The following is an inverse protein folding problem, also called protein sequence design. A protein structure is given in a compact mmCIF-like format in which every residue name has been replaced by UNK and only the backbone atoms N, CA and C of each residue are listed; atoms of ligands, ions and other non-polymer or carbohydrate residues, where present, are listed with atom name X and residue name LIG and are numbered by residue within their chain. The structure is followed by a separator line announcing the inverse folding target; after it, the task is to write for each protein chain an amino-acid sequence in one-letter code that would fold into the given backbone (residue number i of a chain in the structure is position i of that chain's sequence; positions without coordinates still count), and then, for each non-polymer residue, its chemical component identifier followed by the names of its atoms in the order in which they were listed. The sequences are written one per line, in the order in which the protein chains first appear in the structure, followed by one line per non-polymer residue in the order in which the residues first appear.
data_IF_237400768368
#
_entry.id   IF_237400768368
#
_cell.length_a   1.000
_cell.length_b   1.000
_cell.length_c   1.000
_cell.angle_alpha   90.00
_cell.angle_beta   90.00
_cell.angle_gamma   90.00
#
_symmetry.space_group_name_H-M   'P 1'
#
loop_
_entity.id
_entity.type
_entity.pdbx_description
1 polymer ?
#
# COMPACT_ATOMS: atom_id res chain seq x y z
N UNK A 1 1.92 -8.59 20.25
CA UNK A 1 1.49 -7.81 19.50
C UNK A 1 0.42 -7.80 18.75
N UNK A 2 -0.73 -7.00 18.80
CA UNK A 2 -2.28 -7.11 18.13
C UNK A 2 -2.45 -6.29 16.92
N UNK A 3 -3.00 -6.17 15.90
CA UNK A 3 -2.96 -5.58 14.71
C UNK A 3 -3.08 -3.91 15.13
N UNK A 4 -4.22 -3.81 16.04
CA UNK A 4 -4.52 -2.65 16.70
C UNK A 4 -3.12 -1.84 17.47
N UNK A 5 -2.42 -2.51 18.41
CA UNK A 5 -1.35 -1.67 18.93
C UNK A 5 -0.37 -1.42 17.97
N UNK A 6 -0.17 -2.54 16.64
CA UNK A 6 0.89 -2.00 15.59
C UNK A 6 0.00 -0.88 15.35
N UNK A 7 -0.80 -0.15 14.76
CA UNK A 7 -1.60 0.57 14.55
C UNK A 7 -1.24 2.24 15.23
N UNK A 8 -1.41 1.96 16.70
CA UNK A 8 -1.76 2.82 17.50
C UNK A 8 0.09 3.23 17.74
N UNK A 9 1.18 2.12 17.81
CA UNK A 9 2.57 2.34 17.86
C UNK A 9 3.00 2.99 16.16
N UNK A 10 2.46 2.67 14.73
CA UNK A 10 2.88 3.60 13.99
C UNK A 10 2.16 5.33 13.97
N UNK A 11 0.79 5.53 14.14
CA UNK A 11 0.26 6.36 14.60
C UNK A 11 1.23 7.54 15.66
N UNK A 12 1.44 7.10 16.18
CA UNK A 12 2.81 7.28 17.86
C UNK A 12 4.01 7.99 16.90
N UNK A 13 4.69 7.25 15.96
CA UNK A 13 5.98 6.94 15.83
C UNK A 13 6.50 7.83 14.29
N UNK A 14 4.67 7.83 13.65
CA UNK A 14 5.25 8.24 12.05
C UNK A 14 4.12 9.17 11.60
N UNK A 15 5.09 10.56 11.58
CA UNK A 15 4.58 11.93 11.55
C UNK A 15 4.34 12.12 10.10
N UNK A 16 4.32 10.85 9.22
CA UNK A 16 4.08 11.35 7.45
C UNK A 16 2.67 10.22 8.31
N UNK A 17 2.47 9.72 8.88
CA UNK A 17 1.19 8.99 8.74
C UNK A 17 0.36 9.92 9.03
N UNK A 18 0.43 10.36 10.53
CA UNK A 18 -0.10 11.56 10.91
C UNK A 18 -0.65 12.71 10.07
N UNK A 19 0.24 13.44 9.64
CA UNK A 19 -0.15 14.24 8.47
C UNK A 19 -0.48 13.98 7.32
N UNK A 20 -0.88 12.42 6.64
CA UNK A 20 -1.56 11.78 5.58
C UNK A 20 -2.88 11.69 6.02
N UNK A 21 -3.38 11.23 7.26
CA UNK A 21 -4.02 10.75 7.81
C UNK A 21 -5.23 12.20 8.16
N UNK A 22 -4.42 13.43 8.33
CA UNK A 22 -5.29 14.83 8.35
C UNK A 22 -6.13 14.87 7.01
N UNK A 23 -5.23 14.80 6.05
CA UNK A 23 -5.40 15.16 4.47
C UNK A 23 -6.47 14.08 4.43
N UNK A 24 -6.17 12.95 4.22
CA UNK A 24 -7.39 12.05 3.81
C UNK A 24 -8.82 12.62 4.56
N UNK A 25 -8.66 12.53 5.69
CA UNK A 25 -10.16 13.17 6.48
C UNK A 25 -10.79 14.20 6.29
N UNK A 26 -9.78 15.18 5.61
CA UNK A 26 -10.27 16.24 4.81
C UNK A 26 -10.78 16.08 3.16
N UNK A 27 -11.15 15.17 2.88
CA UNK A 27 -10.81 14.87 1.17
C UNK A 27 -12.19 15.25 0.78
N UNK A 28 -13.56 15.62 1.71
CA UNK A 28 -14.69 15.22 1.28
C UNK A 28 -14.87 16.50 0.42
N UNK A 29 -15.54 16.16 -1.15
CA UNK A 29 -15.60 16.67 -2.36
C UNK A 29 -14.20 17.16 -3.00
N UNK A 30 -13.36 16.71 -3.00
CA UNK A 30 -11.81 16.80 -3.51
C UNK A 30 -11.95 15.82 -4.76
N UNK A 31 -11.77 16.35 -6.15
CA UNK A 31 -11.14 15.57 -7.18
C UNK A 31 -9.78 14.84 -7.20
N UNK A 32 -9.61 13.72 -7.04
CA UNK A 32 -8.55 12.88 -6.28
C UNK A 32 -7.62 12.33 -7.47
N UNK A 33 -6.42 12.29 -8.06
CA UNK A 33 -5.30 11.59 -9.08
C UNK A 33 -4.72 10.54 -8.24
N UNK A 34 -5.39 9.38 -8.14
CA UNK A 34 -4.47 8.19 -7.30
C UNK A 34 -3.76 7.27 -8.29
N UNK A 35 -2.63 7.48 -8.34
CA UNK A 35 -1.30 6.60 -8.58
C UNK A 35 -0.80 5.24 -7.83
N UNK A 36 -1.56 3.69 -8.44
CA UNK A 36 -0.93 2.74 -8.07
C UNK A 36 0.78 2.27 -9.01
N UNK A 37 1.64 1.72 -8.56
CA UNK A 37 2.12 0.63 -9.19
C UNK A 37 1.33 -0.15 -10.18
N UNK A 38 2.27 -0.69 -10.99
CA UNK A 38 1.44 -2.00 -11.73
C UNK A 38 1.77 -3.31 -11.56
N UNK A 39 1.43 -3.92 -10.18
CA UNK A 39 2.41 -5.03 -9.84
C UNK A 39 0.97 -4.96 -8.92
N UNK A 40 1.31 -6.32 -8.59
CA UNK A 40 0.22 -6.60 -7.49
C UNK A 40 -0.30 -6.08 -5.92
N UNK A 41 1.45 -5.59 -5.54
CA UNK A 41 0.88 -4.76 -4.61
C UNK A 41 0.82 -3.24 -4.45
N UNK A 42 1.32 -2.83 -5.51
CA UNK A 42 0.87 -1.45 -5.95
C UNK A 42 -0.84 -1.22 -6.62
N UNK A 43 -1.27 -2.10 -7.41
CA UNK A 43 -3.06 -2.19 -7.91
C UNK A 43 -3.61 -2.73 -6.27
N UNK A 44 -3.42 -3.52 -5.51
CA UNK A 44 -4.00 -3.65 -4.19
C UNK A 44 -3.64 -2.29 -3.07
N UNK A 45 -2.81 -1.57 -3.17
CA UNK A 45 -3.11 -0.27 -2.69
C UNK A 45 -3.62 0.80 -3.07
N UNK A 46 -3.99 0.72 -4.64
CA UNK A 46 -4.72 1.90 -5.21
C UNK A 46 -6.28 1.68 -4.68
N UNK A 47 -6.63 0.05 -4.46
CA UNK A 47 -8.01 -0.50 -4.20
C UNK A 47 -8.23 -0.18 -2.77
N UNK A 48 -7.16 -0.87 -1.82
CA UNK A 48 -7.30 -0.21 -0.52
C UNK A 48 -8.03 1.66 0.01
N UNK A 49 -6.82 2.43 -1.04
CA UNK A 49 -6.76 4.11 -0.56
C UNK A 49 -8.42 4.43 -1.46
N UNK A 50 -8.45 3.85 -3.02
CA UNK A 50 -9.87 4.32 -3.51
C UNK A 50 -10.89 3.96 -2.71
N UNK A 51 -11.14 3.00 -2.18
CA UNK A 51 -12.42 2.86 -1.34
C UNK A 51 -12.15 3.71 0.36
N UNK A 52 -10.75 4.04 0.88
CA UNK A 52 -10.77 4.94 1.28
C UNK A 52 -11.29 7.04 1.13
N UNK A 53 -10.81 6.70 -0.04
CA UNK A 53 -11.36 8.52 -0.63
C UNK A 53 -12.74 8.70 -1.24
N UNK A 54 -13.33 7.00 -1.42
CA UNK A 54 -14.72 7.30 -2.07
C UNK A 54 -15.56 7.44 -0.76
N UNK A 55 -14.92 6.97 0.71
CA UNK A 55 -15.85 6.87 1.80
C UNK A 55 -16.54 8.02 2.28
N UNK A 56 -14.95 9.24 2.31
CA UNK A 56 -14.25 9.43 2.79
C UNK A 56 -14.96 11.05 2.16
N UNK A 57 -15.70 10.17 1.06
CA UNK A 57 -16.14 11.44 0.31
C UNK A 57 -15.62 12.44 -1.21
N UNK A 58 -14.96 11.60 -1.48
CA UNK A 58 -14.32 12.41 -2.22
C UNK A 58 -15.11 12.82 -3.47
N UNK A 59 -15.24 13.61 -4.43
CA UNK A 59 -16.27 13.63 -5.62
C UNK A 59 -16.04 13.00 -6.56
N UNK A 60 -14.61 12.59 -6.98
CA UNK A 60 -14.02 12.09 -7.93
C UNK A 60 -12.84 11.36 -7.73
N UNK A 61 -12.49 10.21 -8.18
CA UNK A 61 -11.40 9.44 -7.88
C UNK A 61 -11.05 9.04 -9.31
N UNK A 62 -9.59 9.45 -9.88
CA UNK A 62 -9.38 8.82 -11.03
C UNK A 62 -8.01 8.22 -10.95
N UNK A 63 -7.89 6.43 -11.03
CA UNK A 63 -6.99 5.76 -10.71
C UNK A 63 -6.69 5.28 -12.17
N UNK A 64 -4.59 5.49 -11.78
CA UNK A 64 -4.27 5.60 -12.92
C UNK A 64 -2.96 4.26 -12.07
N UNK A 65 -2.20 3.37 -13.42
CA UNK A 65 -1.28 2.46 -12.68
C UNK A 65 -0.08 3.07 -14.06
N UNK A 66 0.76 4.12 -13.50
CA UNK A 66 1.63 4.12 -14.91
C UNK A 66 2.86 3.04 -14.81
N UNK A 67 3.72 2.89 -16.40
CA UNK A 67 4.05 1.43 -16.43
C UNK A 67 6.00 2.16 -15.62
N UNK A 68 5.94 3.32 -15.65
CA UNK A 68 7.20 3.63 -14.96
C UNK A 68 7.35 3.84 -13.30
N UNK A 69 8.34 2.72 -12.83
CA UNK A 69 8.76 2.54 -11.89
C UNK A 69 8.37 4.26 -10.66
N UNK A 70 8.75 5.15 -11.09
CA UNK A 70 8.88 6.37 -10.82
C UNK A 70 7.64 7.43 -10.71
N UNK A 71 7.32 8.47 -10.07
CA UNK A 71 6.51 9.53 -10.24
C UNK A 71 7.00 11.01 -11.06
N UNK A 72 6.38 11.72 -12.43
CA UNK A 72 7.28 12.44 -13.16
C UNK A 72 6.07 13.61 -13.14
N UNK A 73 6.17 14.68 -13.41
CA UNK A 73 5.28 15.77 -14.14
C UNK A 73 4.64 15.80 -15.37
N UNK A 74 5.03 15.10 -16.40
CA UNK A 74 4.92 14.61 -17.30
C UNK A 74 3.22 13.85 -17.24
N UNK A 75 3.70 12.32 -16.32
CA UNK A 75 2.50 12.02 -16.16
C UNK A 75 1.11 12.54 -15.60
N UNK A 76 1.45 13.22 -14.54
CA UNK A 76 0.09 13.81 -14.44
C UNK A 76 -0.02 15.05 -15.15
N UNK A 77 0.92 15.56 -16.37
CA UNK A 77 0.56 16.71 -17.11
C UNK A 77 -0.43 16.46 -18.12
N UNK A 78 -0.10 14.52 -18.52
CA UNK A 78 -1.41 13.65 -18.75
C UNK A 78 -2.44 13.44 -18.24
N UNK A 79 -2.65 13.32 -17.58
CA UNK A 79 -4.20 13.01 -16.58
C UNK A 79 -4.97 14.55 -16.96
N UNK A 80 -4.32 15.67 -17.01
CA UNK A 80 -5.35 16.48 -17.00
C UNK A 80 -5.91 16.79 -18.09
N UNK A 81 -6.57 16.02 -18.73
CA UNK A 81 -7.54 15.60 -19.94
C UNK A 81 -8.79 15.08 -19.19
N UNK A 82 -8.72 15.25 -17.83
CA UNK A 82 -9.84 14.56 -17.31
C UNK A 82 -10.19 15.91 -16.01
N UNK A 83 -9.68 17.13 -15.96
CA UNK A 83 -10.24 18.24 -15.78
C UNK A 83 -9.71 18.45 -14.71
N UNK A 84 -8.99 19.38 -13.61
CA UNK A 84 -8.39 19.53 -12.27
C UNK A 84 -8.67 18.67 -11.49
N UNK A 85 -7.46 18.49 -10.31
CA UNK A 85 -7.58 17.39 -9.50
C UNK A 85 -6.83 18.16 -8.37
N UNK A 86 -7.68 18.05 -6.89
CA UNK A 86 -7.37 19.11 -5.61
C UNK A 86 -5.89 18.39 -5.26
N UNK A 87 -5.70 17.22 -5.05
CA UNK A 87 -5.38 16.36 -4.35
C UNK A 87 -4.41 15.16 -5.64
N UNK A 88 -3.17 14.75 -5.67
CA UNK A 88 -2.61 13.91 -5.84
C UNK A 88 -2.12 12.71 -4.61
N UNK A 89 -2.19 11.26 -5.07
CA UNK A 89 -1.99 10.49 -4.02
C UNK A 89 -1.41 9.49 -5.00
N UNK A 90 0.36 8.71 -4.62
CA UNK A 90 0.99 7.78 -5.11
C UNK A 90 1.01 6.48 -3.99
N UNK A 91 0.62 5.74 -4.24
CA UNK A 91 0.98 4.26 -3.71
C UNK A 91 1.65 3.31 -4.41
N UNK A 92 2.33 2.87 -3.31
CA UNK A 92 3.60 1.53 -3.54
C UNK A 92 4.43 2.32 -4.51
N UNK A 93 4.70 3.43 -4.78
CA UNK A 93 5.49 4.62 -5.41
C UNK A 93 5.83 5.93 -4.71
N UNK A 94 6.76 6.83 -4.94
CA UNK A 94 6.97 7.95 -4.82
C UNK A 94 8.35 8.39 -3.86
N UNK A 95 8.97 6.76 -3.01
CA UNK A 95 10.31 6.94 -2.66
C UNK A 95 11.45 7.94 -3.58
N UNK A 96 11.33 8.04 -4.79
CA UNK A 96 12.47 8.80 -5.51
C UNK A 96 11.86 9.87 -5.61
N UNK A 97 12.80 10.80 -6.09
CA UNK A 97 13.30 12.47 -6.69
C UNK A 97 11.64 12.97 -7.85
N UNK A 98 10.75 13.02 -7.30
CA UNK A 98 9.92 13.67 -8.11
C UNK A 98 8.46 14.20 -6.92
N UNK A 99 8.11 13.69 -6.56
CA UNK A 99 6.88 14.10 -5.32
C UNK A 99 6.94 15.58 -4.85
N UNK A 100 8.06 16.11 -4.60
CA UNK A 100 8.28 17.47 -4.58
C UNK A 100 8.20 18.58 -5.68
N UNK A 101 8.24 17.98 -6.40
CA UNK A 101 7.74 18.96 -8.11
C UNK A 101 6.32 18.39 -8.28
N UNK A 102 5.87 17.63 -7.73
CA UNK A 102 4.20 17.88 -8.27
C UNK A 102 3.34 18.72 -7.14
N UNK A 103 4.15 18.99 -6.18
CA UNK A 103 3.86 20.04 -4.98
C UNK A 103 4.10 21.12 -5.63
N UNK A 104 5.26 21.54 -6.25
CA UNK A 104 5.54 22.73 -7.10
C UNK A 104 4.66 23.07 -8.30
N UNK A 105 3.94 21.85 -8.91
CA UNK A 105 2.78 22.49 -9.94
C UNK A 105 1.60 22.88 -9.36
N UNK A 106 1.83 22.92 -7.98
CA UNK A 106 0.29 23.59 -7.30
C UNK A 106 -0.78 22.13 -6.72
N UNK A 107 -0.25 21.16 -6.64
CA UNK A 107 -1.18 19.74 -6.01
C UNK A 107 -0.79 19.37 -4.79
N UNK A 108 -1.64 19.28 -4.20
CA UNK A 108 -1.43 18.76 -2.33
C UNK A 108 -1.03 17.00 -2.65
N UNK A 109 0.38 16.85 -2.80
CA UNK A 109 0.90 15.64 -2.54
C UNK A 109 0.69 14.60 -1.34
N UNK A 110 0.33 13.19 -1.61
CA UNK A 110 0.31 12.36 -0.60
C UNK A 110 1.25 11.02 -1.05
N UNK A 111 1.75 10.63 -0.70
CA UNK A 111 2.43 9.45 -0.70
C UNK A 111 2.14 7.79 0.24
N UNK A 112 2.40 6.51 0.20
CA UNK A 112 2.27 5.81 0.65
C UNK A 112 2.94 4.41 0.29
N UNK A 113 4.21 4.39 0.61
CA UNK A 113 5.29 3.84 0.16
C UNK A 113 6.62 2.58 0.92
N UNK A 114 6.81 1.52 0.80
CA UNK A 114 7.92 1.03 1.48
C UNK A 114 9.67 0.56 0.64
N UNK A 115 9.16 1.22 -0.18
CA UNK A 115 10.44 0.99 -0.85
C UNK A 115 11.76 1.93 -0.56
N UNK A 116 13.08 1.67 -0.91
CA UNK A 116 14.24 2.60 -0.07
C UNK A 116 14.00 4.21 -0.76
N UNK A 117 14.17 5.32 -0.09
CA UNK A 117 14.09 6.36 -0.34
C UNK A 117 15.18 6.64 -0.80
N UNK A 118 14.97 7.56 -1.98
CA UNK A 118 16.32 7.60 -3.05
C UNK A 118 16.54 9.29 -3.28
N UNK A 119 16.92 9.98 -2.29
CA UNK A 119 16.51 11.71 -1.98
C UNK A 119 15.82 11.95 -1.08
N UNK A 120 15.37 12.94 -0.96
CA UNK A 120 14.79 13.93 0.27
C UNK A 120 13.68 14.25 0.13
N UNK A 121 12.09 13.78 0.46
CA UNK A 121 11.02 14.53 -0.15
C UNK A 121 10.84 15.00 1.52
N UNK A 122 10.64 16.72 0.65
CA UNK A 122 10.64 17.87 1.96
C UNK A 122 8.94 18.45 2.19
N UNK A 123 8.96 18.68 0.49
CA UNK A 123 6.93 19.05 0.72
C UNK A 123 6.13 18.05 0.42
N UNK A 124 5.91 17.19 -0.38
CA UNK A 124 5.05 16.71 -0.24
C UNK A 124 5.00 15.71 1.32
N UNK A 125 3.77 15.27 1.35
CA UNK A 125 3.68 14.29 3.05
C UNK A 125 3.79 12.56 2.49
N UNK A 126 4.73 12.00 3.02
CA UNK A 126 5.31 11.02 2.83
C UNK A 126 4.87 9.71 4.25
N UNK A 127 4.03 8.66 3.91
CA UNK A 127 4.22 7.47 5.22
C UNK A 127 4.87 6.46 4.07
N UNK A 128 5.91 6.23 4.83
CA UNK A 128 7.14 5.81 4.44
C UNK A 128 7.59 4.57 5.87
N UNK A 129 7.64 2.93 5.87
CA UNK A 129 7.85 2.07 6.68
C UNK A 129 9.18 2.36 6.88
N UNK A 130 10.17 2.50 5.75
CA UNK A 130 11.64 2.09 6.49
C UNK A 130 12.01 3.21 7.46
N UNK A 131 11.52 4.70 7.18
CA UNK A 131 11.17 5.75 8.05
C UNK A 131 10.81 5.63 9.41
N UNK A 132 10.13 4.71 9.97
CA UNK A 132 10.31 4.25 11.45
C UNK A 132 10.78 2.90 11.33
N UNK A 133 12.09 2.57 10.61
CA UNK A 133 12.91 1.14 10.65
C UNK A 133 12.06 -0.21 10.56
N UNK A 134 11.03 -0.23 9.88
CA UNK A 134 10.10 -0.93 9.60
C UNK A 134 10.28 -1.54 8.17
N UNK A 135 11.30 -2.44 8.09
CA UNK A 135 11.46 -2.89 7.08
C UNK A 135 10.82 -4.39 6.91
N UNK A 136 10.81 -5.30 5.18
CA UNK A 136 10.05 -6.44 5.10
C UNK A 136 8.48 -6.33 4.99
N UNK A 137 7.20 -5.25 4.71
CA UNK A 137 6.38 -5.02 4.45
C UNK A 137 6.34 -4.82 2.75
N UNK A 138 4.92 -4.11 2.79
CA UNK A 138 4.42 -4.20 1.21
C UNK A 138 3.70 -2.80 1.31
N UNK A 139 3.26 -2.08 0.08
CA UNK A 139 2.80 -0.78 0.31
C UNK A 139 0.71 -0.98 0.57
N UNK A 140 0.81 -2.27 0.10
CA UNK A 140 -0.86 -2.79 0.60
C UNK A 140 -0.98 -2.58 1.96
N UNK A 141 -0.36 -3.47 2.56
CA UNK A 141 0.14 -3.48 4.35
C UNK A 141 0.01 -1.91 4.82
N UNK A 142 0.31 -0.82 4.28
CA UNK A 142 0.77 0.52 5.06
C UNK A 142 -0.65 0.80 4.68
N UNK A 143 -1.17 0.69 3.64
CA UNK A 143 -2.78 1.24 3.08
C UNK A 143 -3.93 0.69 4.11
N UNK A 144 -3.80 -0.75 4.64
CA UNK A 144 -4.81 -1.31 5.64
C UNK A 144 -4.33 -0.55 6.86
N UNK A 145 -2.97 -0.15 7.13
CA UNK A 145 -3.02 0.48 8.73
C UNK A 145 -3.83 1.97 8.33
N UNK A 146 -3.35 2.50 7.23
CA UNK A 146 -4.31 3.74 7.12
C UNK A 146 -5.86 3.73 6.94
N UNK A 147 -6.25 2.78 6.62
CA UNK A 147 -7.63 2.46 6.11
C UNK A 147 -7.94 1.92 7.95
N UNK A 148 -7.86 1.41 8.44
CA UNK A 148 -7.94 0.61 9.59
C UNK A 148 -8.24 2.07 10.73
N UNK A 149 -6.96 3.20 10.29
CA UNK A 149 -6.67 4.17 11.46
C UNK A 149 -8.03 4.85 10.78
N UNK A 150 -8.46 5.20 9.69
CA UNK A 150 -9.51 6.00 9.53
C UNK A 150 -11.01 5.43 9.67
N UNK A 151 -10.85 4.83 10.13
CA UNK A 151 -12.52 3.67 10.50
C UNK A 151 -12.88 2.96 9.13
N UNK A 152 -12.32 2.98 7.85
CA UNK A 152 -12.60 2.67 6.85
C UNK A 152 -12.61 1.08 6.28
N UNK A 153 -11.70 0.24 7.23
CA UNK A 153 -11.33 -1.08 6.93
C UNK A 153 -12.60 -2.17 6.90
N UNK A 154 -12.41 -2.43 4.98
CA UNK A 154 -13.47 -3.28 5.11
C UNK A 154 -12.75 -4.70 5.03
N UNK A 155 -13.25 -6.05 5.37
CA UNK A 155 -12.53 -7.26 5.14
C UNK A 155 -11.99 -7.78 4.09
N UNK A 156 -12.28 -7.12 2.94
CA UNK A 156 -11.54 -7.31 1.25
C UNK A 156 -10.31 -6.02 1.40
N UNK A 157 -10.03 -5.56 2.51
CA UNK A 157 -8.46 -4.85 2.55
C UNK A 157 -7.33 -5.55 3.00
N UNK A 158 -8.03 -6.58 4.16
CA UNK A 158 -7.27 -7.62 4.59
C UNK A 158 -6.53 -8.60 3.41
N UNK A 159 -7.64 -8.78 2.50
CA UNK A 159 -7.51 -10.08 1.72
C UNK A 159 -6.13 -9.01 0.36
N UNK A 160 -6.49 -7.91 0.30
CA UNK A 160 -5.86 -7.16 -0.68
C UNK A 160 -3.98 -7.01 -0.22
N UNK A 161 -4.36 -6.64 1.02
CA UNK A 161 -3.35 -6.31 2.01
C UNK A 161 -2.46 -7.80 1.62
N UNK A 162 -2.73 -8.94 1.94
CA UNK A 162 -2.42 -10.37 1.72
C UNK A 162 -1.65 -10.57 0.67
N UNK A 163 -1.98 -10.01 -0.48
CA UNK A 163 -1.94 -10.58 -1.65
C UNK A 163 -0.74 -9.32 -2.20
N UNK A 164 -0.41 -8.21 -1.58
CA UNK A 164 0.50 -7.42 -1.81
C UNK A 164 1.99 -7.70 -0.96
N UNK A 165 1.68 -8.66 0.10
CA UNK A 165 2.81 -8.92 1.23
C UNK A 165 2.81 -10.01 0.72
N UNK A 166 2.92 -10.43 -0.07
CA UNK A 166 2.86 -11.84 -1.12
C UNK A 166 3.89 -11.77 -2.14
N UNK A 167 3.22 -10.69 -2.76
CA UNK A 167 3.74 -10.10 -4.25
C UNK A 167 5.04 -9.57 -3.71
N UNK A 168 5.37 -8.70 -2.78
CA UNK A 168 6.64 -7.98 -2.98
C UNK A 168 7.64 -9.12 -1.81
N UNK A 169 6.88 -10.58 -1.99
CA UNK A 169 8.33 -11.51 -1.26
C UNK A 169 8.13 -10.85 0.73
N UNK A 170 7.24 -10.19 1.39
CA UNK A 170 7.31 -9.60 2.30
C UNK A 170 7.20 -10.99 3.04
N UNK A 171 6.33 -11.84 3.02
CA UNK A 171 5.74 -13.48 3.35
C UNK A 171 5.76 -14.61 2.22
N UNK A 172 6.34 -15.80 2.97
CA UNK A 172 6.50 -17.21 2.56
C UNK A 172 5.83 -18.00 3.15
N UNK A 173 4.30 -17.87 3.08
CA UNK A 173 3.47 -19.13 4.24
C UNK A 173 4.29 -20.02 3.85
N UNK A 174 4.82 -20.85 2.46
CA UNK A 174 5.25 -21.88 2.85
C UNK A 174 6.24 -22.81 3.36
N UNK A 175 7.05 -21.59 3.57
CA UNK A 175 8.35 -21.94 4.59
C UNK A 175 8.18 -21.14 6.07
N UNK A 176 7.07 -20.98 6.24
CA UNK A 176 6.65 -20.16 7.67
C UNK A 176 6.93 -18.66 7.96
N UNK A 177 7.33 -18.77 6.39
CA UNK A 177 8.15 -16.82 6.48
C UNK A 177 6.66 -16.05 6.71
N UNK A 178 6.63 -15.53 7.90
CA UNK A 178 5.30 -14.83 8.12
C UNK A 178 5.50 -13.24 8.13
N UNK A 179 6.72 -12.73 7.84
CA UNK A 179 7.49 -11.43 7.60
C UNK A 179 7.55 -10.96 9.14
N UNK A 180 8.10 -9.77 9.06
CA UNK A 180 8.87 -8.95 10.60
C UNK A 180 8.19 -9.46 11.51
N UNK A 181 8.74 -9.67 12.75
CA UNK A 181 8.71 -10.43 14.15
C UNK A 181 7.52 -9.15 14.68
N UNK A 182 8.05 -7.95 14.63
CA UNK A 182 7.14 -7.18 15.49
C UNK A 182 6.14 -5.83 14.67
N UNK A 183 5.74 -6.52 13.11
CA UNK A 183 5.50 -5.51 12.30
C UNK A 183 3.88 -6.37 11.39
N UNK A 184 4.36 -7.24 10.46
CA UNK A 184 3.71 -8.27 9.32
C UNK A 184 3.04 -9.33 10.64
N UNK A 185 4.06 -10.01 10.87
CA UNK A 185 3.80 -10.91 11.39
C UNK A 185 2.39 -11.67 12.61
N UNK A 186 2.38 -10.44 13.40
CA UNK A 186 1.41 -10.76 14.48
C UNK A 186 0.12 -10.17 13.81
N UNK A 187 0.07 -9.53 12.81
CA UNK A 187 -0.99 -9.23 12.13
C UNK A 187 -1.53 -10.08 11.56
N UNK A 188 -0.38 -11.15 10.85
CA UNK A 188 -0.95 -12.16 10.40
C UNK A 188 -1.44 -13.50 10.75
N UNK A 189 -0.85 -13.61 12.38
CA UNK A 189 -0.96 -14.79 13.18
C UNK A 189 -2.94 -14.39 13.45
N UNK A 190 -2.82 -12.82 14.06
CA UNK A 190 -4.29 -12.61 14.25
C UNK A 190 -5.45 -12.85 13.47
N UNK A 191 -5.11 -12.74 11.68
CA UNK A 191 -6.13 -13.00 10.51
C UNK A 191 -6.22 -14.12 10.49
N UNK A 192 -5.05 -14.95 10.08
CA UNK A 192 -5.23 -16.13 9.40
C UNK A 192 -5.72 -17.34 9.81
N UNK A 193 -6.37 -17.38 11.10
CA UNK A 193 -7.98 -18.27 11.37
C UNK A 193 -9.25 -17.50 10.68
N UNK A 194 -9.10 -16.64 10.28
CA UNK A 194 -10.11 -15.93 9.04
C UNK A 194 -10.25 -16.09 7.62
N UNK A 195 -8.74 -16.61 7.31
CA UNK A 195 -7.97 -16.71 5.97
C UNK A 195 -7.58 -17.77 5.83
N UNK A 196 -8.26 -18.94 6.59
CA UNK A 196 -6.96 -20.46 6.83
C UNK A 196 -6.92 -20.85 5.04
N UNK A 197 -7.72 -20.79 4.20
CA UNK A 197 -7.81 -21.65 3.25
C UNK A 197 -6.60 -20.99 1.94
N UNK A 198 -6.35 -19.58 2.31
CA UNK A 198 -5.27 -18.90 1.60
C UNK A 198 -3.87 -19.23 2.08
N UNK A 199 -3.88 -19.77 3.42
CA UNK A 199 -2.48 -20.16 4.16
C UNK A 199 -2.39 -22.13 3.51
N UNK A 200 -3.30 -22.73 3.51
CA UNK A 200 -2.99 -23.61 3.13
C UNK A 200 -2.37 -24.56 2.10
N UNK A 201 -1.35 -25.45 2.76
CA UNK A 201 -0.48 -25.92 1.39
C UNK A 201 -1.11 -26.59 0.48
N UNK A 202 -0.27 -26.35 -0.90
CA UNK A 202 -0.83 -27.50 -1.69
C UNK A 202 0.00 -28.29 -2.30
N UNK A 203 0.18 -29.27 -2.10
CA UNK A 203 1.28 -30.07 -2.85
C UNK A 203 1.45 -29.93 -4.36
N UNK A 204 2.54 -29.62 -4.87
CA UNK A 204 2.57 -29.95 -6.30
C UNK A 204 3.15 -27.87 -6.69
N UNK A 205 2.76 -27.69 -7.89
CA UNK A 205 3.41 -26.91 -8.95
C UNK A 205 3.50 -25.27 -7.72
N UNK A 206 4.48 -25.55 -7.26
CA UNK A 206 5.18 -24.08 -7.02
C UNK A 206 5.15 -22.76 -7.66
N UNK A 207 4.73 -21.64 -7.77
CA UNK A 207 4.58 -20.51 -8.27
C UNK A 207 5.82 -19.84 -8.03
N UNK A 208 5.93 -18.75 -9.01
CA UNK A 208 7.50 -17.96 -9.02
C UNK A 208 7.92 -17.23 -7.70
N UNK A 209 6.59 -17.22 -6.33
CA UNK A 209 6.52 -16.54 -5.16
C UNK A 209 7.13 -17.52 -4.34
N UNK A 210 6.86 -19.21 -4.88
CA UNK A 210 7.55 -20.14 -3.88
C UNK A 210 9.10 -20.68 -3.92
N UNK A 211 9.93 -19.40 -3.31
CA UNK A 211 11.17 -19.27 -3.57
C UNK A 211 12.10 -20.48 -2.74
N UNK A 212 11.70 -20.14 -1.53
CA UNK A 212 12.44 -21.08 -0.49
C UNK A 212 12.46 -22.87 -0.70
N UNK A 213 11.25 -22.93 -1.20
CA UNK A 213 11.23 -24.33 -1.71
C UNK A 213 10.05 -24.63 -3.15
N UNK A 214 10.55 -25.88 -3.63
CA UNK A 214 9.53 -25.63 -5.09
C UNK A 214 8.96 -26.89 -5.38
N UNK A 215 8.11 -27.54 -3.78
CA UNK A 215 7.41 -28.70 -3.28
C UNK A 215 6.19 -28.58 -3.38
N UNK A 216 5.55 -27.49 -2.73
CA UNK A 216 4.25 -26.90 -2.55
C UNK A 216 4.05 -25.55 -3.21
N UNK A 217 2.73 -25.23 -2.85
CA UNK A 217 2.02 -23.83 -3.04
C UNK A 217 1.04 -23.53 -1.90
N UNK A 218 0.30 -21.89 -1.56
CA UNK A 218 -0.49 -21.99 -1.31
C UNK A 218 -1.61 -21.05 -2.25
N UNK A 219 -2.99 -20.88 -2.11
CA UNK A 219 -3.69 -20.42 -2.63
C UNK A 219 -3.40 -18.84 -2.57
N UNK A 220 -2.96 -17.99 -1.83
CA UNK A 220 -2.56 -16.91 -1.83
C UNK A 220 -1.28 -16.88 -2.79
N UNK A 221 -0.41 -17.64 -3.02
CA UNK A 221 0.93 -18.18 -4.03
C UNK A 221 0.38 -17.98 -5.10
N UNK A 222 -0.97 -18.48 -4.98
CA UNK A 222 -1.39 -18.66 -6.55
C UNK A 222 -2.27 -17.64 -7.42
N UNK A 223 -3.27 -16.62 -6.31
CA UNK A 223 -3.90 -15.51 -6.61
C UNK A 223 -2.63 -14.32 -6.90
N UNK A 224 -1.40 -14.53 -6.21
CA UNK A 224 -0.61 -13.01 -6.64
C UNK A 224 -0.13 -13.69 -7.79
N UNK A 225 0.43 -14.80 -8.32
CA UNK A 225 0.73 -14.97 -9.27
C UNK A 225 0.02 -14.25 -10.60
N UNK A 226 -1.13 -14.44 -10.37
CA UNK A 226 -2.19 -14.48 -11.64
C UNK A 226 -2.82 -12.94 -11.64
N UNK A 227 -2.53 -11.98 -10.12
CA UNK A 227 -3.14 -10.69 -9.89
C UNK A 227 -3.11 -9.48 -11.11
#
# INVERSE_FOLDING_TARGET
MNFKEICDRELKESEGLKNLLKKLEDVKGKRVLLFGHDDPDGTSSASIIKRVLEKKGASFVHTVFPEGFDVFPYEIEAESKYGPFDLFVSVDKGSKDGLDKIVEMGLDTLAIDHHFLMGEIKKATLFNSLLTKRSYCSGSYLCLIVSTLLGCVEPIDEFDALIGLKADFAIDPTSGNFGGADFVKPWIEEIKPRWENLFKEIPGTATLFDTAQREKTTLLSQIAEVY
#
